data_IF_949714642200
#
_entry.id   IF_949714642200
#
_cell.length_a   1.000
_cell.length_b   1.000
_cell.length_c   1.000
_cell.angle_alpha   90.00
_cell.angle_beta   90.00
_cell.angle_gamma   90.00
#
_symmetry.space_group_name_H-M   'P 1'
#
loop_
_entity.id
_entity.type
_entity.pdbx_description
1 polymer ?
#
# COMPACT_ATOMS: atom_id res chain seq x y z
N UNK A 1 93.27 -5.40 -26.08
CA UNK A 1 93.31 -4.25 -24.78
C UNK A 1 91.59 -4.20 -24.53
N UNK A 2 90.70 -3.95 -23.19
CA UNK A 2 90.03 -3.47 -22.83
C UNK A 2 88.36 -4.83 -22.39
N UNK A 3 88.39 -5.69 -21.62
CA UNK A 3 87.46 -5.76 -20.75
C UNK A 3 86.44 -4.93 -20.05
N UNK A 4 85.85 -4.78 -19.59
CA UNK A 4 84.33 -5.97 -19.43
C UNK A 4 82.62 -5.28 -19.55
N UNK A 5 81.93 -6.35 -19.22
CA UNK A 5 80.76 -6.46 -18.08
C UNK A 5 79.72 -7.49 -18.60
N UNK A 6 79.60 -8.55 -17.65
CA UNK A 6 78.03 -8.78 -17.43
C UNK A 6 76.98 -8.29 -17.00
N UNK A 7 76.01 -8.09 -17.93
CA UNK A 7 74.53 -7.90 -16.71
C UNK A 7 73.16 -9.32 -17.45
N UNK A 8 72.66 -10.11 -16.53
CA UNK A 8 71.73 -10.96 -16.77
C UNK A 8 69.94 -10.18 -16.81
N UNK A 9 68.88 -10.45 -17.76
CA UNK A 9 67.88 -10.16 -17.84
C UNK A 9 67.10 -11.62 -17.46
N UNK A 10 66.29 -11.83 -15.97
CA UNK A 10 65.47 -12.35 -15.86
C UNK A 10 63.95 -11.47 -15.81
N UNK A 11 63.10 -12.07 -16.02
CA UNK A 11 61.20 -11.65 -16.02
C UNK A 11 61.28 -11.39 -17.69
N UNK A 12 59.48 -11.84 -17.82
CA UNK A 12 58.42 -11.93 -16.74
C UNK A 12 57.33 -13.20 -17.62
N UNK A 13 57.20 -14.22 -17.35
CA UNK A 13 55.49 -15.10 -18.05
C UNK A 13 54.55 -13.75 -17.29
N UNK A 14 54.04 -13.38 -18.56
CA UNK A 14 52.70 -12.80 -18.01
C UNK A 14 51.60 -14.26 -18.13
N UNK A 15 51.10 -13.99 -16.66
CA UNK A 15 49.46 -15.20 -16.77
C UNK A 15 48.45 -14.19 -17.08
N UNK A 16 47.69 -14.14 -17.82
CA UNK A 16 46.27 -13.46 -17.84
C UNK A 16 45.48 -14.26 -17.36
N UNK A 17 45.32 -14.34 -16.15
CA UNK A 17 44.02 -14.72 -15.50
C UNK A 17 42.96 -13.39 -15.50
N UNK A 18 41.92 -13.81 -16.37
CA UNK A 18 40.77 -13.19 -16.84
C UNK A 18 39.75 -13.70 -15.64
N UNK A 19 39.87 -12.65 -14.53
CA UNK A 19 38.92 -13.02 -13.48
C UNK A 19 37.52 -12.62 -14.00
N UNK A 20 36.81 -13.64 -14.39
CA UNK A 20 35.34 -12.80 -15.01
C UNK A 20 34.52 -12.78 -13.17
N UNK A 21 34.16 -11.20 -13.05
CA UNK A 21 33.68 -11.00 -12.29
C UNK A 21 32.47 -11.02 -12.55
N UNK A 22 31.54 -11.89 -11.95
CA UNK A 22 30.07 -12.08 -11.87
C UNK A 22 29.51 -10.55 -11.18
N UNK A 23 29.01 -9.26 -12.01
CA UNK A 23 28.34 -8.34 -11.45
C UNK A 23 27.18 -8.81 -10.86
N UNK A 24 27.18 -8.85 -9.15
CA UNK A 24 25.62 -8.88 -8.92
C UNK A 24 24.99 -7.69 -8.96
N UNK A 25 24.13 -7.92 -9.69
CA UNK A 25 22.83 -6.93 -10.05
C UNK A 25 22.39 -6.89 -8.54
N UNK A 26 23.02 -5.44 -8.30
CA UNK A 26 21.60 -4.67 -6.98
C UNK A 26 21.05 -4.18 -7.92
N UNK A 27 19.38 -5.24 -7.86
CA UNK A 27 18.49 -4.36 -8.20
C UNK A 27 18.21 -2.90 -7.38
N UNK A 28 17.95 -2.15 -8.16
CA UNK A 28 17.50 -0.87 -7.51
C UNK A 28 16.31 -0.86 -6.31
N UNK A 29 16.87 -0.65 -5.75
CA UNK A 29 15.74 -0.36 -4.14
C UNK A 29 15.10 0.84 -4.54
N UNK A 30 13.21 0.39 -4.54
CA UNK A 30 12.81 1.38 -5.01
C UNK A 30 12.39 2.67 -3.82
N UNK A 31 12.60 3.70 -4.72
CA UNK A 31 12.23 5.39 -4.02
C UNK A 31 10.76 4.98 -4.07
N UNK A 32 10.35 4.50 -2.64
CA UNK A 32 8.64 4.50 -2.63
C UNK A 32 7.94 6.24 -2.16
N UNK A 33 9.11 7.28 -1.12
CA UNK A 33 9.03 8.23 -1.79
C UNK A 33 8.39 9.04 -2.65
N UNK A 34 9.75 8.77 -4.15
CA UNK A 34 9.31 9.12 -4.76
C UNK A 34 8.56 8.98 -5.78
N UNK A 35 7.96 7.68 -5.82
CA UNK A 35 7.44 6.96 -6.98
C UNK A 35 5.52 7.18 -6.17
N UNK A 36 5.24 7.71 -4.85
CA UNK A 36 4.49 8.15 -4.28
C UNK A 36 4.15 9.57 -4.63
N UNK A 37 5.13 10.54 -4.48
CA UNK A 37 5.03 11.88 -5.49
C UNK A 37 4.31 11.73 -6.78
N UNK A 38 4.68 10.72 -7.60
CA UNK A 38 4.51 10.80 -8.54
C UNK A 38 2.96 10.20 -8.62
N UNK A 39 2.80 9.16 -8.18
CA UNK A 39 1.10 9.04 -8.39
C UNK A 39 0.60 10.25 -8.01
N UNK A 40 0.57 10.60 -6.96
CA UNK A 40 -0.29 11.97 -6.43
C UNK A 40 -0.13 12.75 -7.73
N UNK A 41 1.07 13.59 -8.20
CA UNK A 41 1.33 14.67 -8.98
C UNK A 41 0.71 14.09 -10.52
N UNK A 42 1.18 13.15 -10.90
CA UNK A 42 0.67 12.59 -12.39
C UNK A 42 -0.77 11.81 -12.61
N UNK A 43 -1.25 10.87 -11.35
CA UNK A 43 -2.35 10.35 -11.51
C UNK A 43 -3.41 10.89 -10.68
N UNK A 44 -3.74 11.44 -9.18
CA UNK A 44 -4.91 11.97 -8.29
C UNK A 44 -4.78 13.19 -8.84
N UNK A 45 -3.92 14.14 -8.42
CA UNK A 45 -4.48 15.29 -9.16
C UNK A 45 -4.70 15.54 -10.54
N UNK A 46 -3.94 15.10 -11.39
CA UNK A 46 -4.76 15.33 -13.26
C UNK A 46 -5.65 14.31 -12.86
N UNK A 47 -6.63 13.09 -12.32
CA UNK A 47 -7.70 12.72 -11.95
C UNK A 47 -8.51 13.10 -11.67
N UNK A 48 -9.20 14.47 -10.94
CA UNK A 48 -9.72 15.02 -10.46
C UNK A 48 -9.68 15.08 -8.28
N UNK A 49 -8.68 14.59 -7.76
CA UNK A 49 -8.46 14.57 -6.43
C UNK A 49 -8.39 15.73 -5.97
N UNK A 50 -8.84 16.46 -5.67
CA UNK A 50 -8.79 17.74 -4.91
C UNK A 50 -9.11 18.29 -3.77
N UNK A 51 -9.36 17.03 -2.86
CA UNK A 51 -9.79 16.99 -1.42
C UNK A 51 -8.29 17.24 -0.81
N UNK A 52 -7.36 18.22 0.06
CA UNK A 52 -5.61 18.11 0.33
C UNK A 52 -5.74 17.24 1.33
N UNK A 53 -6.81 16.59 2.50
CA UNK A 53 -6.43 15.96 3.29
C UNK A 53 -6.61 14.31 2.95
N UNK A 54 -6.95 14.36 1.63
CA UNK A 54 -6.88 13.20 1.20
C UNK A 54 -5.91 12.73 0.63
N UNK A 55 -5.33 13.93 -0.20
CA UNK A 55 -3.25 13.94 -0.43
C UNK A 55 -2.82 13.76 0.45
N UNK A 56 -2.94 14.11 1.33
CA UNK A 56 -2.13 14.18 2.60
C UNK A 56 -2.10 12.57 3.20
N UNK A 57 -3.63 12.19 3.40
CA UNK A 57 -3.28 10.91 3.61
C UNK A 57 -2.89 9.79 2.99
N UNK A 58 -2.78 9.54 1.54
CA UNK A 58 -2.53 8.84 0.76
C UNK A 58 -1.03 9.18 0.78
N UNK A 59 -0.36 10.72 0.87
CA UNK A 59 1.44 10.71 0.97
C UNK A 59 1.50 10.35 2.17
N UNK A 60 1.10 10.09 3.19
CA UNK A 60 1.53 9.86 4.44
C UNK A 60 1.26 8.52 4.56
N UNK A 61 0.65 7.36 3.78
CA UNK A 61 0.23 6.20 4.65
C UNK A 61 1.01 5.06 2.80
N UNK A 62 2.09 4.23 3.68
CA UNK A 62 2.28 3.63 3.26
C UNK A 62 2.23 2.21 2.47
N UNK A 63 1.47 2.56 1.26
CA UNK A 63 0.75 1.54 0.20
C UNK A 63 1.69 0.02 0.54
N UNK A 64 2.79 0.12 0.31
CA UNK A 64 3.85 -1.14 -0.23
C UNK A 64 4.29 -1.84 1.22
N UNK A 65 3.56 -1.10 2.29
CA UNK A 65 3.08 -1.85 3.35
C UNK A 65 2.02 -3.56 3.59
N UNK A 66 0.99 -2.62 2.62
CA UNK A 66 -0.43 -3.65 2.09
C UNK A 66 -0.47 -4.62 0.61
N UNK A 67 0.61 -4.54 0.37
CA UNK A 67 1.48 -5.24 -0.74
C UNK A 67 1.98 -6.25 -0.53
N UNK A 68 1.72 -7.65 -1.02
CA UNK A 68 2.55 -8.90 -1.06
C UNK A 68 4.06 -8.50 -1.30
N UNK A 69 4.71 -9.01 -1.15
CA UNK A 69 6.73 -8.64 -1.16
C UNK A 69 6.78 -8.80 -2.46
N UNK A 70 6.46 -9.70 -2.74
CA UNK A 70 6.74 -9.77 -4.58
C UNK A 70 6.07 -8.66 -5.53
N UNK A 71 5.28 -8.37 -4.94
CA UNK A 71 4.43 -7.18 -6.00
C UNK A 71 4.67 -5.81 -5.32
N UNK A 72 5.18 -5.15 -4.69
CA UNK A 72 5.95 -4.01 -3.80
C UNK A 72 6.28 -2.67 -4.32
N UNK A 73 7.44 -3.54 -5.63
CA UNK A 73 7.65 -3.00 -7.00
C UNK A 73 6.44 -1.75 -7.54
N UNK A 74 5.19 -2.36 -7.63
CA UNK A 74 3.69 -2.16 -8.35
C UNK A 74 2.89 -1.37 -7.86
N UNK A 75 3.28 -1.01 -6.32
CA UNK A 75 2.88 -0.70 -4.89
C UNK A 75 1.64 0.77 -5.34
N UNK A 76 2.57 1.59 -6.42
CA UNK A 76 2.71 2.76 -6.49
C UNK A 76 1.87 3.32 -8.07
N UNK A 77 1.52 1.90 -8.58
CA UNK A 77 1.50 1.94 -10.22
C UNK A 77 -0.07 2.23 -9.64
N UNK A 78 -0.80 2.75 -10.73
CA UNK A 78 -2.54 2.95 -10.76
C UNK A 78 -3.53 1.93 -10.90
N UNK A 79 -2.98 0.56 -10.47
CA UNK A 79 -3.76 -0.75 -11.08
C UNK A 79 -3.97 -1.00 -9.47
N UNK A 80 -4.77 -2.05 -9.54
CA UNK A 80 -5.08 -3.41 -8.49
C UNK A 80 -4.07 -4.16 -8.62
N UNK A 81 -4.18 -4.73 -7.68
CA UNK A 81 -2.87 -5.91 -7.14
C UNK A 81 -3.78 -6.66 -6.39
N UNK A 82 -3.65 -8.10 -6.85
CA UNK A 82 -3.79 -9.52 -6.17
C UNK A 82 -3.31 -9.10 -4.42
N UNK A 83 -3.85 -9.88 -3.56
CA UNK A 83 -3.76 -9.69 -2.49
C UNK A 83 -3.97 -11.12 -1.41
N UNK A 84 -3.89 -11.89 -2.03
CA UNK A 84 -4.28 -13.60 -1.78
C UNK A 84 -6.29 -13.87 -1.83
N UNK A 85 -6.62 -15.03 -1.41
CA UNK A 85 -8.16 -15.44 -1.40
C UNK A 85 -8.86 -14.77 -2.57
N UNK A 86 -8.50 -14.89 -3.59
CA UNK A 86 -9.13 -13.78 -4.91
C UNK A 86 -9.51 -12.75 -5.06
N UNK A 87 -8.97 -12.34 -3.86
CA UNK A 87 -8.67 -10.49 -3.63
C UNK A 87 -8.18 -9.58 -4.00
N UNK A 88 -8.34 -8.11 -4.48
CA UNK A 88 -7.19 -7.41 -4.83
C UNK A 88 -7.11 -6.48 -3.67
N UNK A 89 -6.21 -5.78 -3.46
CA UNK A 89 -6.15 -4.12 -3.15
C UNK A 89 -5.95 -3.07 -4.10
N UNK A 90 -7.67 -2.59 -4.26
CA UNK A 90 -7.93 -1.40 -5.25
C UNK A 90 -6.70 -0.49 -5.74
N UNK A 91 -7.00 -0.32 -6.98
CA UNK A 91 -6.24 1.20 -7.50
C UNK A 91 -5.89 2.63 -6.57
N UNK A 92 -4.51 2.57 -6.59
CA UNK A 92 -4.89 4.41 -5.54
C UNK A 92 -5.60 5.11 -5.80
N UNK A 93 -5.81 5.52 -7.37
CA UNK A 93 -6.69 6.44 -8.08
C UNK A 93 -8.39 6.26 -7.70
N UNK A 94 -9.02 4.68 -7.22
CA UNK A 94 -9.95 4.80 -7.09
C UNK A 94 -9.97 5.06 -5.08
N UNK A 95 -9.28 4.40 -4.25
CA UNK A 95 -9.14 4.25 -3.13
C UNK A 95 -9.39 6.16 -3.02
N UNK A 96 -8.69 6.64 -3.65
CA UNK A 96 -8.34 8.21 -3.28
C UNK A 96 -9.89 8.98 -3.72
N UNK A 97 -10.48 8.44 -4.96
CA UNK A 97 -11.72 9.12 -5.55
C UNK A 97 -13.12 8.91 -4.47
N UNK A 98 -13.26 7.37 -4.08
CA UNK A 98 -13.89 6.63 -3.28
C UNK A 98 -14.22 7.51 -1.95
N UNK A 99 -12.28 7.90 -1.60
CA UNK A 99 -12.21 8.82 -0.11
C UNK A 99 -12.47 10.33 0.21
N UNK A 100 -12.84 11.31 -1.17
CA UNK A 100 -12.69 12.27 -1.44
C UNK A 100 -14.18 12.21 -1.43
N UNK A 101 -15.23 11.47 -2.50
CA UNK A 101 -16.26 11.43 -2.68
C UNK A 101 -17.24 11.25 -1.05
N UNK A 102 -16.67 10.57 0.06
CA UNK A 102 -17.12 10.04 0.94
C UNK A 102 -17.39 11.60 1.71
N UNK A 103 -16.83 12.35 1.83
CA UNK A 103 -16.64 13.95 2.31
C UNK A 103 -16.39 13.55 3.85
N UNK A 104 -15.70 13.37 4.36
CA UNK A 104 -15.40 13.11 5.44
C UNK A 104 -14.56 14.13 6.84
N UNK A 105 -15.61 14.29 7.93
CA UNK A 105 -15.16 14.82 8.73
C UNK A 105 -14.11 14.59 9.70
N UNK A 106 -13.20 14.96 11.12
CA UNK A 106 -12.22 14.69 11.54
C UNK A 106 -13.32 14.25 13.00
N UNK A 107 -14.72 14.67 13.30
CA UNK A 107 -15.33 14.07 14.11
C UNK A 107 -16.41 12.51 13.97
N UNK A 108 -16.08 12.17 12.48
CA UNK A 108 -16.91 11.46 11.75
C UNK A 108 -16.54 10.01 12.53
N UNK A 109 -17.01 9.11 12.29
CA UNK A 109 -16.99 7.50 12.72
C UNK A 109 -17.93 6.52 11.54
N UNK A 110 -16.60 6.03 10.84
CA UNK A 110 -16.69 5.39 9.52
C UNK A 110 -16.65 4.32 9.24
N UNK A 111 -17.92 3.44 8.67
CA UNK A 111 -18.00 2.15 8.55
C UNK A 111 -17.17 1.86 6.95
N UNK A 112 -16.28 0.81 7.05
CA UNK A 112 -16.24 0.29 5.64
C UNK A 112 -16.31 -1.44 5.72
N UNK A 113 -16.75 -1.62 4.67
CA UNK A 113 -17.21 -2.96 3.78
C UNK A 113 -16.14 -3.75 3.18
N UNK A 114 -15.39 -4.45 3.35
CA UNK A 114 -14.30 -4.86 2.75
C UNK A 114 -13.00 -4.71 3.24
N UNK A 115 -12.83 -5.13 4.39
CA UNK A 115 -10.99 -4.47 4.79
C UNK A 115 -9.93 -4.79 4.12
N UNK A 116 -9.74 -6.17 3.29
CA UNK A 116 -8.97 -6.27 2.22
C UNK A 116 -7.50 -6.53 2.87
N UNK A 117 -6.59 -5.35 2.14
CA UNK A 117 -5.94 -5.43 2.71
C UNK A 117 -5.28 -4.45 3.86
N UNK A 118 -6.69 -3.44 4.44
CA UNK A 118 -6.26 -2.81 5.32
C UNK A 118 -5.89 -1.32 4.79
N UNK A 119 -5.52 -1.14 3.41
CA UNK A 119 -5.41 0.21 3.16
C UNK A 119 -6.02 1.34 2.76
N UNK A 120 -7.30 1.02 2.61
CA UNK A 120 -8.11 1.86 2.36
C UNK A 120 -8.84 2.45 3.93
N UNK A 121 -8.89 1.12 4.99
CA UNK A 121 -8.87 2.01 6.35
C UNK A 121 -7.76 2.73 6.96
N UNK A 122 -6.45 2.27 6.50
CA UNK A 122 -5.19 3.26 6.84
C UNK A 122 -5.45 4.92 5.61
N UNK A 123 -5.97 5.08 4.72
CA UNK A 123 -6.45 6.23 4.24
C UNK A 123 -7.38 6.62 4.71
N UNK A 124 -8.31 6.21 5.41
CA UNK A 124 -9.43 7.13 6.21
C UNK A 124 -8.86 7.70 7.85
N UNK A 125 -8.31 6.46 8.21
CA UNK A 125 -7.55 6.64 9.53
C UNK A 125 -7.51 8.02 9.90
N UNK A 126 -6.18 8.75 9.25
CA UNK A 126 -6.12 10.21 9.48
C UNK A 126 -7.21 11.18 9.65
N UNK A 127 -7.96 11.23 9.03
CA UNK A 127 -9.34 12.00 8.48
C UNK A 127 -10.28 11.80 9.29
N UNK A 128 -10.53 10.85 9.92
CA UNK A 128 -11.63 10.89 11.09
C UNK A 128 -11.72 10.25 12.19
N UNK A 129 -12.60 10.47 13.26
CA UNK A 129 -12.40 10.05 14.75
C UNK A 129 -12.08 8.01 14.95
N UNK A 130 -12.70 7.82 13.87
CA UNK A 130 -12.91 6.12 14.17
C UNK A 130 -13.02 5.74 12.38
N UNK A 131 -12.58 4.66 12.33
CA UNK A 131 -12.75 3.70 11.20
C UNK A 131 -12.75 1.97 11.96
N UNK A 132 -14.12 1.70 11.51
CA UNK A 132 -14.71 0.78 11.36
C UNK A 132 -14.61 -0.55 10.61
N UNK A 133 -13.76 -1.53 10.21
CA UNK A 133 -13.68 -1.96 8.86
C UNK A 133 -14.09 -3.42 9.39
N UNK A 134 -14.85 -4.22 8.08
CA UNK A 134 -15.61 -5.67 8.36
C UNK A 134 -14.86 -6.51 7.06
N UNK A 135 -14.21 -7.32 7.48
CA UNK A 135 -13.82 -8.52 6.28
C UNK A 135 -14.81 -10.12 6.19
N UNK A 136 -14.80 -10.44 5.45
CA UNK A 136 -15.84 -11.70 5.30
C UNK A 136 -14.31 -13.01 5.16
N UNK A 137 -13.34 -12.69 4.67
CA UNK A 137 -12.16 -13.64 4.66
C UNK A 137 -11.33 -13.68 5.99
N UNK A 138 -11.34 -14.78 6.69
CA UNK A 138 -11.03 -14.41 7.75
C UNK A 138 -9.39 -14.17 8.15
N UNK A 139 -8.89 -15.11 7.01
CA UNK A 139 -7.01 -14.83 6.73
C UNK A 139 -7.04 -13.98 6.35
N UNK A 140 -7.65 -12.76 5.07
CA UNK A 140 -7.03 -11.05 5.15
C UNK A 140 -7.68 -11.00 6.27
N UNK A 141 -8.39 -10.79 7.21
CA UNK A 141 -8.83 -9.36 8.33
C UNK A 141 -7.81 -10.22 8.85
N UNK A 142 -7.37 -10.75 9.13
CA UNK A 142 -6.29 -11.17 10.11
C UNK A 142 -4.77 -10.47 10.04
N UNK A 143 -4.50 -10.57 8.46
CA UNK A 143 -3.38 -10.42 8.01
C UNK A 143 -3.25 -8.49 8.14
N UNK A 144 -5.29 -8.24 7.69
CA UNK A 144 -5.15 -6.45 7.51
C UNK A 144 -5.09 -5.96 8.81
N UNK A 145 -5.87 -7.02 9.89
CA UNK A 145 -5.27 -6.17 11.54
C UNK A 145 -4.31 -6.14 11.79
N UNK A 146 -3.03 -6.89 11.43
CA UNK A 146 -1.78 -7.25 12.19
C UNK A 146 -0.89 -6.00 11.12
N UNK A 147 -1.15 -5.81 9.92
CA UNK A 147 -0.57 -5.00 9.69
C UNK A 147 -0.80 -3.62 10.48
N UNK A 148 -1.81 -3.00 10.16
CA UNK A 148 -2.66 -2.05 10.53
C UNK A 148 -1.91 -1.73 12.18
N UNK A 149 -1.71 -2.65 13.23
CA UNK A 149 -1.77 -2.81 14.30
C UNK A 149 -0.29 -2.42 14.46
N UNK A 150 0.62 -3.04 13.61
CA UNK A 150 2.40 -2.90 13.57
C UNK A 150 2.74 -1.82 13.01
N UNK A 151 1.90 -1.10 12.16
CA UNK A 151 2.45 0.57 11.51
C UNK A 151 1.99 1.28 12.41
N UNK A 152 1.07 1.43 13.72
CA UNK A 152 0.79 1.85 14.61
C UNK A 152 -0.63 2.56 14.44
N UNK A 153 -1.37 2.53 13.74
CA UNK A 153 -2.93 2.94 13.73
C UNK A 153 -3.93 2.41 15.06
N UNK A 154 -4.38 3.91 15.96
CA UNK A 154 -5.11 3.29 16.90
C UNK A 154 -6.85 3.64 16.84
N UNK A 155 -6.98 4.42 15.47
CA UNK A 155 -8.74 4.59 15.55
C UNK A 155 -9.02 3.65 14.37
N UNK A 156 -8.08 2.57 14.29
CA UNK A 156 -9.02 1.30 13.11
C UNK A 156 -9.17 0.27 13.84
N UNK A 157 -10.19 0.00 13.93
CA UNK A 157 -11.25 -1.24 14.42
C UNK A 157 -11.63 -2.52 13.50
N UNK A 158 -11.10 -3.60 13.60
CA UNK A 158 -11.42 -4.45 12.35
C UNK A 158 -12.27 -5.65 13.08
N UNK A 159 -13.37 -6.43 12.39
CA UNK A 159 -13.88 -7.55 12.70
C UNK A 159 -13.97 -8.69 11.56
N UNK A 160 -14.24 -9.51 11.79
CA UNK A 160 -14.08 -10.43 11.00
C UNK A 160 -15.75 -10.85 10.71
N UNK A 161 -16.33 -10.76 9.82
CA UNK A 161 -17.59 -11.15 9.89
C UNK A 161 -18.33 -10.73 8.04
N UNK A 162 -20.13 -10.91 8.20
CA UNK A 162 -20.68 -10.94 7.35
C UNK A 162 -21.11 -8.93 7.15
N UNK A 163 -20.41 -7.99 6.61
CA UNK A 163 -19.87 -7.15 6.45
C UNK A 163 -21.69 -6.46 5.89
N UNK A 164 -22.61 -7.13 5.22
CA UNK A 164 -23.25 -6.39 4.78
C UNK A 164 -24.92 -6.77 5.76
N UNK A 165 -24.20 -7.26 6.86
CA UNK A 165 -24.81 -7.19 8.27
C UNK A 165 -24.70 -5.86 8.94
N UNK A 166 -23.18 -5.20 8.68
CA UNK A 166 -22.97 -3.75 9.50
C UNK A 166 -22.41 -4.35 10.81
N UNK A 167 -22.38 -3.61 11.46
CA UNK A 167 -22.24 -3.19 12.82
C UNK A 167 -22.65 -2.62 14.01
N UNK A 168 -23.72 -3.29 14.19
CA UNK A 168 -24.85 -2.35 14.74
C UNK A 168 -24.13 -2.41 16.26
N UNK A 169 -23.40 -2.81 17.20
CA UNK A 169 -22.75 -2.28 18.31
C UNK A 169 -22.54 -0.96 18.38
N UNK A 170 -21.81 -0.18 17.12
CA UNK A 170 -21.34 1.07 17.24
C UNK A 170 -21.77 2.02 16.08
N UNK A 171 -22.61 1.68 15.88
CA UNK A 171 -23.75 2.28 14.97
C UNK A 171 -24.67 3.64 15.77
N UNK A 172 -24.97 4.58 15.09
CA UNK A 172 -25.02 5.33 13.99
C UNK A 172 -23.48 5.63 13.43
N UNK A 173 -23.27 5.29 12.29
CA UNK A 173 -22.48 5.61 11.40
C UNK A 173 -22.42 6.94 10.76
N UNK A 174 -21.58 7.82 10.70
CA UNK A 174 -21.60 9.39 9.52
C UNK A 174 -21.46 8.90 8.25
N UNK A 175 -20.52 8.13 8.40
CA UNK A 175 -20.30 7.49 6.67
C UNK A 175 -20.18 6.38 6.63
N UNK A 176 -20.31 5.46 5.46
CA UNK A 176 -20.71 4.09 5.01
C UNK A 176 -19.84 4.04 3.82
N UNK A 177 -18.26 3.00 3.78
CA UNK A 177 -17.98 2.89 1.84
C UNK A 177 -17.96 1.20 2.11
N UNK A 178 -18.33 1.04 0.84
CA UNK A 178 -18.16 -0.23 0.58
C UNK A 178 -17.50 -0.17 -0.31
N UNK A 179 -16.24 -1.51 -0.18
CA UNK A 179 -15.45 -1.64 -1.44
C UNK A 179 -15.14 -3.20 -2.09
N UNK A 180 -16.89 -3.90 -1.72
CA UNK A 180 -16.88 -4.72 -2.51
C UNK A 180 -17.98 -4.26 -3.10
N UNK A 181 -18.30 -5.40 -4.42
CA UNK A 181 -19.58 -5.29 -4.86
C UNK A 181 -20.73 -5.82 -4.88
N UNK A 182 -21.56 -5.15 -3.63
CA UNK A 182 -23.23 -5.92 -3.78
C UNK A 182 -23.98 -5.62 -4.92
N UNK A 183 -24.60 -6.48 -5.02
CA UNK A 183 -26.20 -6.45 -6.11
C UNK A 183 -27.11 -5.23 -5.91
N UNK A 184 -27.10 -5.06 -4.40
CA UNK A 184 -28.11 -4.16 -4.08
C UNK A 184 -27.38 -3.42 -2.76
N UNK A 185 -27.76 -1.94 -2.48
CA UNK A 185 -27.25 -1.65 -1.07
C UNK A 185 -28.14 -2.14 -0.18
N UNK A 186 -27.14 -2.92 0.65
CA UNK A 186 -28.01 -3.48 2.03
C UNK A 186 -28.67 -2.45 3.10
N UNK A 187 -29.64 -2.89 2.97
CA UNK A 187 -30.57 -2.09 3.78
C UNK A 187 -30.53 -2.02 5.39
N UNK A 188 -29.62 -2.70 6.30
CA UNK A 188 -28.84 -2.51 7.22
C UNK A 188 -27.66 -1.79 7.32
N UNK A 189 -26.98 -1.72 6.06
CA UNK A 189 -26.02 -0.09 5.98
C UNK A 189 -26.74 1.01 6.29
N UNK A 190 -28.18 1.02 5.23
CA UNK A 190 -28.62 2.45 5.51
C UNK A 190 -29.02 2.69 6.82
N UNK A 191 -29.81 1.91 7.44
CA UNK A 191 -30.33 1.59 8.96
C UNK A 191 -29.11 2.36 9.90
N UNK A 192 -28.10 2.06 9.62
CA UNK A 192 -26.40 2.23 10.50
C UNK A 192 -25.96 3.94 10.33
N UNK A 193 -26.83 4.58 9.41
CA UNK A 193 -26.10 5.65 9.17
C UNK A 193 -26.96 6.81 9.68
#
# INVERSE_FOLDING_TARGET
MSIPHTIGSLMSALIFVSTLQAQVGILPMIDYPAARQRLISEVLVPGGVTDMRVLESVEKTDRHLFVPADLRDQAYQDRSLPIGAAQTISSPYIVAVMTQELNTEPEHKVLEIGTGSGYQAAILSPLVKAVYTIEIVPELGKQAAKVLSDIGYKNVYTKIGDGFLGWQEHAPFDRIIVTCSPENVPQPLIDQL
#
